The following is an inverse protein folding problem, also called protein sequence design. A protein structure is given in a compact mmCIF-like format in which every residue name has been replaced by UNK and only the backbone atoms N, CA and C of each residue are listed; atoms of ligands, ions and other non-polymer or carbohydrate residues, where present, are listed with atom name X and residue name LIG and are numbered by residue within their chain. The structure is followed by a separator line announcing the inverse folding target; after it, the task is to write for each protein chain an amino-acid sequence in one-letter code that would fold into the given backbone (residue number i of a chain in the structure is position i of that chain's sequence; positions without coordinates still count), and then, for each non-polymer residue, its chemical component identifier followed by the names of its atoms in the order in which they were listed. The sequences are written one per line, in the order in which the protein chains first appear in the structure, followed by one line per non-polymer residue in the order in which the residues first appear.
data_IF_206226201580
#
_entry.id   IF_206226201580
#
_cell.length_a   1.000
_cell.length_b   1.000
_cell.length_c   1.000
_cell.angle_alpha   90.00
_cell.angle_beta   90.00
_cell.angle_gamma   90.00
#
_symmetry.space_group_name_H-M   'P 1'
#
loop_
_entity.id
_entity.type
_entity.pdbx_description
1 polymer ?
#
# COMPACT_ATOMS: atom_id res chain seq x y z
N UNK A 1 20.92 -7.94 19.49
CA UNK A 1 19.73 -7.04 19.47
C UNK A 1 20.49 -5.85 19.22
N UNK A 2 19.87 -4.95 18.01
CA UNK A 2 20.57 -3.50 17.92
C UNK A 2 19.55 -3.00 18.30
N UNK A 3 19.44 -2.07 19.79
CA UNK A 3 18.82 -1.05 20.67
C UNK A 3 18.62 -0.33 18.93
N UNK A 4 17.37 -0.29 18.53
CA UNK A 4 16.56 0.69 17.75
C UNK A 4 16.14 1.70 18.62
N UNK A 5 16.37 2.86 18.15
CA UNK A 5 16.14 4.67 19.15
C UNK A 5 14.76 4.29 18.82
N UNK A 6 14.09 4.33 20.02
CA UNK A 6 12.71 4.63 19.92
C UNK A 6 11.94 6.04 19.98
N UNK A 7 11.72 5.38 18.98
CA UNK A 7 10.82 7.30 17.75
C UNK A 7 9.03 7.33 18.34
N UNK A 8 8.65 8.35 18.62
CA UNK A 8 7.50 8.68 18.23
C UNK A 8 7.10 9.09 17.29
N UNK A 9 5.97 8.87 16.10
CA UNK A 9 5.47 8.04 15.18
C UNK A 9 3.87 8.63 14.69
N UNK A 10 3.92 9.35 14.09
CA UNK A 10 2.14 9.63 13.78
C UNK A 10 2.26 8.35 12.74
N UNK A 11 1.28 7.83 12.39
CA UNK A 11 0.85 6.96 11.17
C UNK A 11 -0.79 6.83 10.88
N UNK A 12 -0.52 7.85 9.84
CA UNK A 12 -1.63 8.20 9.60
C UNK A 12 -3.05 7.36 8.35
N UNK A 13 -4.11 7.42 8.44
CA UNK A 13 -4.45 6.12 7.88
C UNK A 13 -4.36 4.79 8.34
N UNK A 14 -3.84 4.74 9.78
CA UNK A 14 -3.38 3.67 10.29
C UNK A 14 -4.78 3.24 11.15
N UNK A 15 -6.28 3.25 10.79
CA UNK A 15 -7.01 2.14 11.09
C UNK A 15 -7.43 1.25 9.72
N UNK A 16 -6.60 1.66 8.23
CA UNK A 16 -7.00 0.73 7.38
C UNK A 16 -6.13 -0.22 7.36
N UNK A 17 -6.06 -0.87 6.16
CA UNK A 17 -5.42 -2.38 6.39
C UNK A 17 -3.99 -1.90 6.25
N UNK A 18 -3.22 -1.13 5.54
CA UNK A 18 -1.98 -1.74 5.47
C UNK A 18 -1.36 -0.75 6.68
N UNK A 19 -2.09 0.19 7.00
CA UNK A 19 -1.52 1.03 7.89
C UNK A 19 -1.91 0.80 9.55
N UNK A 20 -2.92 -0.43 9.66
CA UNK A 20 -3.00 -1.02 10.83
C UNK A 20 -1.93 -1.98 11.07
N UNK A 21 -1.11 -2.56 10.15
CA UNK A 21 -0.40 -3.77 9.94
C UNK A 21 1.14 -3.13 10.75
N UNK A 22 1.39 -1.90 9.60
CA UNK A 22 2.73 -1.18 9.91
C UNK A 22 2.37 -0.54 11.16
N UNK A 23 1.41 -0.17 11.97
CA UNK A 23 1.37 0.39 13.35
C UNK A 23 1.39 -0.41 14.63
N UNK A 24 0.80 -1.87 14.11
CA UNK A 24 1.05 -2.79 14.65
C UNK A 24 2.93 -3.81 14.78
N UNK A 25 3.10 -3.48 13.98
CA UNK A 25 4.30 -4.13 13.58
C UNK A 25 5.72 -3.07 14.27
N UNK A 26 5.44 -1.19 14.61
CA UNK A 26 6.08 -0.20 14.87
C UNK A 26 5.74 -0.26 16.28
N UNK A 27 4.56 -0.99 16.85
CA UNK A 27 4.54 -0.89 18.13
C UNK A 27 4.92 -2.18 19.05
N UNK A 28 5.85 -3.17 17.97
CA UNK A 28 5.81 -4.46 18.80
C UNK A 28 7.67 -4.10 18.47
N UNK A 29 8.16 -2.90 17.71
CA UNK A 29 9.64 -2.81 17.56
C UNK A 29 9.46 -1.75 18.66
N UNK A 30 8.82 -1.37 19.41
CA UNK A 30 9.01 -0.36 20.80
C UNK A 30 9.11 1.07 20.41
N UNK A 31 8.41 1.61 19.51
CA UNK A 31 7.83 2.42 18.78
C UNK A 31 6.86 3.51 20.36
N UNK A 32 6.56 4.29 20.03
CA UNK A 32 5.31 5.22 20.52
C UNK A 32 4.73 5.61 19.11
N UNK A 33 3.37 5.12 18.88
CA UNK A 33 2.56 4.84 17.59
C UNK A 33 1.47 6.32 18.33
N UNK A 34 1.03 7.17 17.51
CA UNK A 34 -0.27 7.55 17.41
C UNK A 34 -0.81 7.17 15.70
N UNK A 35 -2.07 6.97 16.37
CA UNK A 35 -2.84 6.40 15.22
C UNK A 35 -3.09 8.19 14.69
N UNK A 36 -3.31 8.46 13.53
CA UNK A 36 -4.70 9.17 12.77
C UNK A 36 -5.42 9.19 11.83
N UNK A 37 -7.03 8.50 11.84
CA UNK A 37 -7.62 8.78 10.55
C UNK A 37 -9.06 9.20 11.09
N UNK A 38 -9.97 9.33 9.82
CA UNK A 38 -11.74 9.56 9.85
C UNK A 38 -11.99 8.48 9.95
N UNK A 39 -11.98 7.87 9.44
CA UNK A 39 -12.48 6.46 9.39
C UNK A 39 -13.45 6.50 8.50
N UNK A 40 -13.07 7.11 7.26
CA UNK A 40 -13.84 6.98 6.32
C UNK A 40 -14.00 5.55 5.42
N UNK A 41 -12.67 4.86 5.59
CA UNK A 41 -13.23 3.72 5.02
C UNK A 41 -11.81 2.73 5.66
N UNK A 42 -11.37 3.59 7.20
CA UNK A 42 -10.96 2.39 7.75
C UNK A 42 -11.87 2.01 9.26
N UNK A 43 -11.17 1.27 10.06
CA UNK A 43 -12.01 0.73 10.92
C UNK A 43 -11.78 0.60 12.20
N UNK A 44 -12.32 1.40 13.50
CA UNK A 44 -11.53 1.52 14.49
C UNK A 44 -10.98 0.42 15.53
N UNK A 45 -11.78 -0.64 15.60
CA UNK A 45 -11.02 -1.61 15.97
C UNK A 45 -9.48 -2.69 15.39
N UNK A 46 -9.63 -1.73 13.75
CA UNK A 46 -7.80 -2.33 13.42
C UNK A 46 -7.02 -1.43 14.05
N UNK A 47 -7.10 -0.58 14.92
CA UNK A 47 -6.13 0.04 15.59
C UNK A 47 -5.23 -1.06 16.57
N UNK A 48 -4.41 -0.79 16.70
CA UNK A 48 -3.56 -1.58 17.01
C UNK A 48 -3.29 -1.38 18.93
N UNK A 49 -3.71 -2.14 19.94
CA UNK A 49 -3.37 -1.66 20.67
C UNK A 49 -2.22 -1.10 21.73
N UNK A 50 -2.11 -0.60 22.11
CA UNK A 50 -0.49 0.39 22.58
C UNK A 50 -0.45 1.66 21.59
N UNK A 51 -1.48 2.31 20.52
CA UNK A 51 -1.53 2.77 19.59
C UNK A 51 -2.55 4.15 20.65
N UNK A 52 -2.08 5.58 20.60
CA UNK A 52 -3.07 6.36 20.76
C UNK A 52 -3.92 6.96 19.43
N UNK A 53 -5.21 7.02 19.67
CA UNK A 53 -5.68 6.89 18.79
C UNK A 53 -6.49 8.26 18.49
N UNK A 54 -6.25 9.22 17.45
CA UNK A 54 -7.06 10.46 16.91
C UNK A 54 -7.99 10.41 16.17
N UNK A 55 -9.40 10.91 15.57
CA UNK A 55 -10.29 10.42 14.86
C UNK A 55 -10.38 11.57 14.24
N UNK A 56 -9.74 11.95 13.32
CA UNK A 56 -9.33 12.58 12.09
C UNK A 56 -8.79 13.00 10.94
N UNK A 57 -9.49 13.94 9.98
CA UNK A 57 -8.96 14.05 8.82
C UNK A 57 -7.14 14.53 8.41
N UNK A 58 -6.43 14.00 7.62
CA UNK A 58 -5.51 14.36 7.47
C UNK A 58 -4.80 15.43 7.41
N UNK A 59 -5.45 16.38 7.16
CA UNK A 59 -5.38 18.00 6.95
C UNK A 59 -5.64 18.72 7.99
N UNK A 60 -6.06 17.82 8.83
CA UNK A 60 -5.88 18.59 10.27
C UNK A 60 -5.32 18.04 11.41
N UNK A 61 -3.94 17.47 10.67
CA UNK A 61 -2.52 16.90 11.55
C UNK A 61 -1.94 17.57 12.53
N UNK A 62 -2.14 19.27 11.94
CA UNK A 62 -1.57 20.24 13.01
C UNK A 62 -1.18 20.01 14.27
N UNK A 63 -2.56 19.84 15.02
CA UNK A 63 -2.48 20.22 16.29
C UNK A 63 -1.95 18.82 17.16
N UNK A 64 -1.83 17.78 16.45
CA UNK A 64 -1.34 16.59 16.69
C UNK A 64 0.04 16.63 17.10
N UNK A 65 0.50 16.73 15.20
CA UNK A 65 2.31 17.24 15.12
C UNK A 65 2.82 17.85 15.89
N UNK A 66 2.11 19.40 16.69
CA UNK A 66 2.36 20.23 17.75
C UNK A 66 2.93 19.57 18.99
N UNK A 67 2.94 18.20 19.42
CA UNK A 67 3.33 17.88 20.23
C UNK A 67 4.65 16.99 20.23
N UNK A 68 5.41 17.47 19.25
CA UNK A 68 6.33 16.85 18.86
C UNK A 68 6.60 14.98 18.37
N UNK A 69 6.87 14.52 16.84
CA UNK A 69 7.27 13.54 16.33
C UNK A 69 8.69 13.63 15.55
N UNK A 70 9.18 12.36 15.76
CA UNK A 70 10.00 11.57 14.72
C UNK A 70 10.09 11.39 13.64
N UNK A 71 8.74 11.22 13.01
CA UNK A 71 8.42 10.72 11.54
C UNK A 71 7.08 10.80 11.43
N UNK A 72 6.78 10.58 10.15
CA UNK A 72 5.47 10.45 9.97
C UNK A 72 5.35 9.31 8.64
N UNK A 73 4.19 8.28 8.89
CA UNK A 73 4.11 7.38 7.95
C UNK A 73 2.92 7.88 7.71
N UNK A 74 2.49 7.76 5.93
CA UNK A 74 1.37 8.53 5.42
C UNK A 74 0.92 7.23 4.61
N UNK A 75 -0.37 7.12 5.32
CA UNK A 75 -0.98 5.67 4.15
C UNK A 75 -2.93 6.60 3.92
N UNK A 76 -3.09 7.37 4.53
CA UNK A 76 -4.23 7.90 4.36
C UNK A 76 -4.37 8.75 2.86
N UNK A 77 -5.64 7.84 2.36
CA UNK A 77 -5.35 8.68 0.68
C UNK A 77 -6.67 7.38 0.59
N UNK A 78 -7.32 7.75 -0.68
CA UNK A 78 -8.66 7.17 -1.53
C UNK A 78 -7.53 6.39 -2.48
N UNK A 79 -7.57 5.12 -3.15
CA UNK A 79 -7.06 3.95 -3.59
C UNK A 79 -8.30 3.59 -4.48
N UNK A 80 -9.39 3.95 -4.32
CA UNK A 80 -10.35 3.08 -5.68
C UNK A 80 -9.79 3.76 -7.30
N UNK A 81 -9.18 2.63 -8.07
CA UNK A 81 -9.40 3.25 -9.31
C UNK A 81 -10.49 3.25 -10.08
N UNK A 82 -11.35 2.43 -10.36
CA UNK A 82 -12.43 3.15 -10.99
C UNK A 82 -13.57 3.85 -10.67
N UNK A 83 -13.51 4.28 -8.95
CA UNK A 83 -13.53 5.43 -8.64
C UNK A 83 -13.24 6.81 -8.23
N UNK A 84 -11.88 6.79 -8.72
CA UNK A 84 -11.24 7.85 -9.60
C UNK A 84 -11.34 8.44 -10.67
N UNK A 85 -11.93 7.34 -11.78
CA UNK A 85 -12.40 8.04 -13.04
C UNK A 85 -13.56 8.71 -12.94
N UNK A 86 -14.46 7.88 -12.05
CA UNK A 86 -16.11 8.61 -11.82
C UNK A 86 -16.10 9.85 -11.09
N UNK A 87 -15.29 10.23 -9.99
CA UNK A 87 -15.87 11.11 -9.41
C UNK A 87 -14.01 11.56 -9.02
N UNK A 88 -13.21 12.41 -9.82
CA UNK A 88 -11.60 13.06 -9.80
C UNK A 88 -11.69 13.94 -8.56
N UNK A 89 -12.92 14.46 -8.59
CA UNK A 89 -12.89 15.74 -7.21
C UNK A 89 -12.09 15.10 -6.56
N UNK A 90 -12.87 13.82 -5.67
CA UNK A 90 -12.46 13.53 -4.12
C UNK A 90 -11.12 12.75 -4.40
N UNK A 91 -10.57 12.89 -5.34
CA UNK A 91 -8.86 12.20 -5.76
C UNK A 91 -8.00 13.50 -5.06
N UNK A 92 -8.47 14.54 -6.13
CA UNK A 92 -7.45 15.41 -6.12
C UNK A 92 -7.73 16.58 -4.53
N UNK A 93 -8.77 16.91 -3.96
CA UNK A 93 -9.14 17.04 -2.71
C UNK A 93 -8.40 15.64 -1.84
N UNK A 94 -8.70 14.60 -1.35
CA UNK A 94 -8.66 14.45 -0.60
C UNK A 94 -7.06 13.21 -0.63
N UNK A 95 -6.68 13.42 -1.90
CA UNK A 95 -5.12 12.61 -1.72
C UNK A 95 -4.03 13.94 -1.70
N UNK A 96 -4.57 14.69 -3.06
CA UNK A 96 -3.13 16.27 -3.08
C UNK A 96 -3.31 17.20 -2.14
N UNK A 97 -4.88 18.11 -1.85
CA UNK A 97 -5.15 19.02 -1.04
C UNK A 97 -4.64 18.81 0.51
N UNK A 98 -5.46 17.45 0.85
CA UNK A 98 -5.08 16.90 2.24
C UNK A 98 -3.60 16.73 2.39
N UNK A 99 -2.68 16.27 1.63
CA UNK A 99 -1.38 15.53 1.86
C UNK A 99 -0.23 17.47 1.64
N UNK A 100 -0.91 17.81 0.77
CA UNK A 100 -0.01 19.37 1.11
C UNK A 100 -0.16 19.92 2.82
N UNK A 101 -1.61 19.68 2.69
CA UNK A 101 -1.95 19.79 4.35
C UNK A 101 -0.94 19.77 5.72
N UNK A 102 -0.66 18.29 5.51
CA UNK A 102 0.24 17.53 5.72
C UNK A 102 1.39 17.92 6.17
N UNK A 103 1.81 18.14 4.63
CA UNK A 103 3.32 18.39 4.30
C UNK A 103 3.71 20.19 4.70
N UNK A 104 3.01 21.38 4.77
CA UNK A 104 2.82 22.66 5.85
C UNK A 104 2.97 21.67 7.32
N UNK A 105 2.14 20.95 7.63
CA UNK A 105 2.03 20.79 9.43
C UNK A 105 3.49 20.25 9.53
N UNK A 106 4.08 19.40 8.73
CA UNK A 106 5.09 18.54 9.02
C UNK A 106 6.38 19.86 8.77
N UNK A 107 6.52 21.11 8.11
CA UNK A 107 7.36 21.73 7.88
C UNK A 107 7.08 22.86 9.43
N UNK A 108 5.78 22.86 9.39
CA UNK A 108 5.88 23.81 10.85
C UNK A 108 6.20 23.42 12.04
N UNK A 109 6.15 22.26 12.28
CA UNK A 109 6.01 21.85 13.35
C UNK A 109 7.87 21.16 13.34
N UNK A 110 8.44 21.04 12.48
CA UNK A 110 9.69 20.66 11.98
C UNK A 110 10.05 18.81 12.35
N UNK A 111 9.04 18.15 11.88
CA UNK A 111 8.97 16.64 11.88
C UNK A 111 10.25 16.22 10.48
N UNK A 112 11.29 15.24 11.20
CA UNK A 112 12.06 15.50 10.60
C UNK A 112 12.00 14.66 9.12
N UNK A 113 11.03 13.39 9.20
CA UNK A 113 11.15 12.59 8.25
C UNK A 113 9.61 12.21 7.87
N UNK A 114 9.18 11.46 6.45
CA UNK A 114 8.26 11.33 6.42
C UNK A 114 8.24 10.15 4.93
N UNK A 115 7.64 9.07 5.57
CA UNK A 115 7.45 7.84 4.45
C UNK A 115 6.25 7.65 4.28
N UNK A 116 5.88 7.68 2.37
CA UNK A 116 4.76 7.87 1.91
C UNK A 116 4.22 6.85 1.09
N UNK A 117 3.01 6.59 1.41
CA UNK A 117 2.35 5.31 0.68
C UNK A 117 2.21 5.77 -1.09
N UNK A 118 3.08 5.60 -2.01
CA UNK A 118 2.81 6.00 -2.99
C UNK A 118 2.46 4.59 -3.85
N UNK A 119 2.42 4.01 -4.97
CA UNK A 119 2.13 3.42 -6.22
C UNK A 119 2.74 2.82 -7.41
N UNK A 120 2.31 1.67 -7.75
CA UNK A 120 3.03 1.70 -8.73
C UNK A 120 2.02 1.80 -10.05
N UNK A 121 0.53 2.15 -9.79
CA UNK A 121 -0.08 2.95 -10.81
C UNK A 121 0.56 4.57 -11.29
N UNK A 122 1.54 4.92 -10.62
CA UNK A 122 2.26 6.04 -11.22
C UNK A 122 2.94 5.80 -12.46
N UNK A 123 3.37 4.51 -12.76
CA UNK A 123 3.89 4.20 -14.18
C UNK A 123 2.92 4.21 -15.20
N UNK A 124 1.89 3.87 -15.47
CA UNK A 124 0.81 3.45 -16.08
C UNK A 124 0.98 2.31 -16.80
N UNK A 125 1.30 2.49 -18.14
CA UNK A 125 1.76 1.17 -18.96
C UNK A 125 2.84 1.34 -19.00
N UNK A 126 3.60 -0.40 -18.52
CA UNK A 126 5.13 -0.03 -18.93
C UNK A 126 5.59 -0.61 -19.77
N UNK A 127 6.93 0.49 -20.59
CA UNK A 127 7.56 -0.11 -21.68
C UNK A 127 8.15 -1.71 -21.63
N UNK A 128 9.11 -1.64 -20.39
CA UNK A 128 9.83 -2.60 -20.08
C UNK A 128 9.51 -3.22 -18.65
N UNK A 129 10.03 -4.85 -18.33
CA UNK A 129 9.20 -5.62 -16.97
C UNK A 129 10.68 -6.25 -16.81
N UNK A 130 10.76 -6.73 -15.52
CA UNK A 130 10.34 -5.80 -14.29
C UNK A 130 10.67 -3.78 -14.41
N UNK A 131 9.19 -3.34 -13.82
CA UNK A 131 9.31 -1.96 -13.89
C UNK A 131 10.97 -1.30 -12.71
N UNK A 132 11.68 -0.44 -13.26
CA UNK A 132 12.75 -0.17 -12.57
C UNK A 132 12.07 1.44 -11.85
N UNK A 133 12.54 1.91 -10.58
CA UNK A 133 12.25 3.55 -10.20
C UNK A 133 12.09 4.40 -11.33
N UNK A 134 13.33 4.27 -12.07
CA UNK A 134 13.60 5.18 -13.34
C UNK A 134 12.65 5.08 -14.56
N UNK A 135 12.19 3.86 -14.53
CA UNK A 135 10.62 3.98 -15.59
C UNK A 135 10.14 5.24 -15.62
N UNK A 136 9.96 5.82 -17.14
CA UNK A 136 9.21 7.18 -17.42
C UNK A 136 7.48 6.82 -16.30
N UNK A 137 6.99 7.93 -16.19
CA UNK A 137 5.67 8.37 -15.08
C UNK A 137 4.65 8.70 -15.78
N UNK A 138 3.49 7.92 -16.71
CA UNK A 138 2.61 7.98 -17.29
C UNK A 138 1.55 7.39 -16.60
N UNK A 139 0.95 7.87 -15.50
CA UNK A 139 -0.66 7.38 -14.76
C UNK A 139 -1.28 7.23 -15.95
N UNK A 140 -2.32 6.05 -15.91
CA UNK A 140 -3.28 6.13 -16.73
C UNK A 140 -4.64 6.55 -16.30
N UNK A 141 -5.11 6.83 -14.44
CA UNK A 141 -6.30 7.08 -13.75
C UNK A 141 -5.74 8.07 -12.85
N UNK A 142 -7.03 8.68 -12.49
CA UNK A 142 -6.67 10.24 -11.36
C UNK A 142 -6.10 9.42 -10.25
N UNK A 143 -6.31 8.46 -9.58
CA UNK A 143 -5.35 7.87 -8.33
C UNK A 143 -4.33 8.20 -8.68
N UNK A 144 -3.33 6.81 -9.92
CA UNK A 144 -2.20 7.29 -9.91
C UNK A 144 -1.29 8.64 -10.11
N UNK A 145 -2.35 9.76 -11.04
CA UNK A 145 -2.27 10.98 -11.19
C UNK A 145 -1.69 11.74 -10.01
N UNK A 146 -2.80 11.32 -8.93
CA UNK A 146 -2.82 12.25 -7.69
C UNK A 146 -1.71 11.60 -6.58
N UNK A 147 -1.18 10.23 -6.68
CA UNK A 147 -0.32 9.77 -6.21
C UNK A 147 1.03 10.60 -6.47
N UNK A 148 1.51 10.45 -8.07
CA UNK A 148 2.69 11.19 -8.68
C UNK A 148 2.62 12.62 -8.77
N UNK A 149 1.61 13.66 -7.95
CA UNK A 149 1.40 14.48 -8.37
C UNK A 149 1.57 14.92 -6.52
N UNK A 150 1.64 14.24 -5.26
CA UNK A 150 2.02 14.32 -4.08
C UNK A 150 4.04 13.96 -4.31
N UNK A 151 4.35 12.92 -4.92
CA UNK A 151 5.65 11.96 -5.09
C UNK A 151 6.70 13.95 -5.81
N UNK A 152 5.72 14.25 -6.58
CA UNK A 152 6.37 16.14 -6.40
C UNK A 152 6.47 16.95 -5.59
N UNK A 153 5.31 16.80 -5.00
CA UNK A 153 5.42 17.70 -3.99
C UNK A 153 6.01 17.18 -2.53
N UNK A 154 6.49 16.38 -2.11
CA UNK A 154 7.15 15.42 -1.40
C UNK A 154 8.55 16.47 -1.88
N UNK A 155 9.10 15.88 -3.26
CA UNK A 155 10.13 16.08 -3.66
C UNK A 155 10.77 18.12 -3.44
N UNK A 156 9.72 18.29 -3.69
CA UNK A 156 10.00 20.08 -3.63
C UNK A 156 10.20 20.32 -1.93
N UNK A 157 9.41 19.49 -1.15
CA UNK A 157 9.12 20.05 0.03
C UNK A 157 10.35 19.65 0.97
N UNK A 158 10.91 18.46 0.65
CA UNK A 158 12.39 17.77 1.42
C UNK A 158 13.62 18.51 0.70
N UNK A 159 13.34 19.45 -0.62
CA UNK A 159 14.70 19.82 -0.90
C UNK A 159 14.66 21.21 -0.56
N UNK A 160 13.47 22.17 -0.30
CA UNK A 160 13.38 22.95 0.26
C UNK A 160 13.25 23.24 1.74
N UNK A 161 12.93 22.30 2.63
CA UNK A 161 12.81 22.35 3.53
C UNK A 161 13.53 21.73 4.87
N UNK A 162 14.57 20.38 3.79
CA UNK A 162 15.32 19.64 4.37
C UNK A 162 14.53 18.50 5.55
N UNK A 163 13.32 17.85 5.16
CA UNK A 163 13.05 16.77 5.29
C UNK A 163 13.24 15.73 4.47
N UNK A 164 13.91 14.32 5.48
CA UNK A 164 13.98 13.10 4.65
C UNK A 164 12.93 12.89 4.49
N UNK A 165 12.64 12.13 3.10
CA UNK A 165 11.99 11.71 2.80
C UNK A 165 11.59 10.43 1.54
N UNK A 166 10.60 9.10 2.03
CA UNK A 166 11.10 8.34 1.28
C UNK A 166 9.45 7.98 0.87
N UNK A 167 9.25 7.91 -0.43
CA UNK A 167 8.11 7.52 -0.76
C UNK A 167 8.27 5.85 -1.74
N UNK A 168 7.25 4.82 -1.28
CA UNK A 168 7.15 3.30 -1.56
C UNK A 168 5.98 3.29 -2.56
N UNK A 169 6.66 3.17 -3.60
CA UNK A 169 5.21 2.50 -4.65
C UNK A 169 5.67 0.92 -5.18
N UNK A 170 4.24 0.53 -4.41
CA UNK A 170 3.73 -0.66 -4.29
C UNK A 170 3.01 -1.61 -5.17
N UNK A 171 2.90 -2.59 -5.66
CA UNK A 171 2.21 -3.27 -6.09
C UNK A 171 0.98 -3.96 -5.86
N UNK A 172 0.94 -4.98 -5.64
CA UNK A 172 -0.50 -5.35 -5.11
C UNK A 172 -0.19 -6.11 -4.12
N UNK A 173 -0.51 -5.49 -2.70
CA UNK A 173 -0.55 -5.89 -1.53
C UNK A 173 -1.42 -6.65 -1.35
N UNK A 174 -1.02 -7.71 -0.05
CA UNK A 174 -1.85 -9.20 0.07
C UNK A 174 -1.28 -10.08 0.94
N UNK A 175 -2.28 -10.53 1.96
CA UNK A 175 -2.01 -11.16 3.04
C UNK A 175 -2.56 -10.67 4.43
N UNK A 176 -2.49 -11.44 5.46
CA UNK A 176 -2.78 -10.47 6.63
C UNK A 176 -2.13 -10.54 7.77
N UNK A 177 -2.20 -9.69 8.86
CA UNK A 177 -0.95 -10.31 9.95
C UNK A 177 -2.31 -10.69 11.24
N UNK A 178 -2.17 -11.71 11.83
CA UNK A 178 -3.35 -11.79 12.92
C UNK A 178 -4.33 -11.21 12.49
N UNK A 179 -4.79 -10.17 13.34
CA UNK A 179 -6.08 -9.70 13.20
C UNK A 179 -6.37 -8.25 12.51
N UNK A 180 -5.27 -8.40 11.96
CA UNK A 180 -5.36 -6.66 10.43
C UNK A 180 -5.12 -7.48 8.74
N UNK A 181 -6.34 -7.07 8.45
CA UNK A 181 -6.17 -7.42 7.37
C UNK A 181 -7.18 -6.70 6.60
N UNK A 182 -7.41 -7.22 5.47
CA UNK A 182 -8.05 -6.32 4.02
C UNK A 182 -9.56 -6.28 4.42
N UNK A 183 -10.68 -5.14 4.83
CA UNK A 183 -11.52 -5.06 5.22
C UNK A 183 -12.63 -3.69 4.24
N UNK A 184 -12.31 -4.26 3.03
CA UNK A 184 -12.71 -2.97 2.11
C UNK A 184 -14.32 -2.90 2.14
N UNK A 185 -15.32 -2.09 2.30
CA UNK A 185 -16.36 -1.70 2.39
C UNK A 185 -16.70 -2.04 0.20
N UNK A 186 -16.36 -1.36 -0.52
CA UNK A 186 -16.16 -1.67 -1.68
C UNK A 186 -14.61 -2.23 -2.27
N UNK A 187 -15.05 -3.84 -2.22
CA UNK A 187 -13.69 -4.92 -2.58
C UNK A 187 -13.52 -4.77 -4.05
N UNK A 188 -12.42 -4.37 -4.43
CA UNK A 188 -12.06 -4.77 -6.23
C UNK A 188 -10.73 -5.62 -5.92
N UNK A 189 -10.17 -6.34 -5.06
CA UNK A 189 -8.58 -6.72 -5.57
C UNK A 189 -9.15 -8.11 -5.36
N UNK A 190 -8.19 -9.23 -6.10
CA UNK A 190 -8.28 -10.16 -6.60
C UNK A 190 -8.66 -11.32 -5.82
N UNK A 191 -7.31 -11.00 -4.76
CA UNK A 191 -7.31 -12.30 -3.53
C UNK A 191 -8.67 -12.40 -2.69
N UNK A 192 -8.97 -11.19 -2.25
CA UNK A 192 -10.03 -11.13 -1.39
C UNK A 192 -11.07 -11.23 -2.26
N UNK A 193 -11.70 -10.92 -3.52
CA UNK A 193 -12.82 -11.30 -4.26
C UNK A 193 -12.73 -12.53 -4.08
N UNK A 194 -11.58 -13.42 -4.56
CA UNK A 194 -11.42 -14.77 -4.64
C UNK A 194 -12.13 -15.62 -2.79
N UNK A 195 -11.75 -14.82 -1.88
CA UNK A 195 -11.51 -15.73 -1.20
C UNK A 195 -13.23 -15.41 -0.59
N UNK A 196 -13.73 -14.33 -1.16
CA UNK A 196 -15.44 -13.79 -0.63
C UNK A 196 -16.10 -15.33 -1.26
N UNK A 197 -15.78 -16.08 -2.93
CA UNK A 197 -16.53 -16.50 -3.27
C UNK A 197 -15.82 -18.04 -2.71
N UNK A 198 -15.22 -18.02 -1.87
CA UNK A 198 -14.76 -19.27 -0.68
C UNK A 198 -15.12 -19.33 0.15
N UNK A 199 -15.91 -18.19 0.89
CA UNK A 199 -16.68 -17.74 1.72
C UNK A 199 -18.32 -18.16 1.63
N UNK A 200 -18.74 -18.13 0.35
CA UNK A 200 -19.72 -18.17 -0.25
C UNK A 200 -20.91 -16.88 -0.22
N UNK A 201 -20.18 -15.59 -0.17
CA UNK A 201 -20.10 -14.43 0.05
C UNK A 201 -21.10 -13.69 -1.68
N UNK A 202 -19.55 -14.64 -2.76
CA UNK A 202 -20.05 -14.16 -4.07
C UNK A 202 -20.36 -15.44 -4.81
N UNK A 203 -20.66 -15.73 -5.66
CA UNK A 203 -21.25 -16.96 -6.46
C UNK A 203 -19.59 -17.21 -7.49
N UNK A 204 -19.10 -16.15 -8.05
CA UNK A 204 -17.81 -16.39 -9.20
C UNK A 204 -17.03 -15.43 -8.77
N UNK A 205 -15.86 -15.66 -9.20
CA UNK A 205 -14.80 -14.51 -9.91
C UNK A 205 -15.06 -14.25 -11.13
N UNK A 206 -14.66 -12.97 -11.32
CA UNK A 206 -14.40 -12.47 -13.15
C UNK A 206 -12.87 -12.47 -13.82
N UNK A 207 -12.56 -13.27 -14.45
CA UNK A 207 -11.87 -12.89 -15.28
C UNK A 207 -11.61 -11.88 -16.33
N UNK A 208 -10.87 -10.86 -16.44
CA UNK A 208 -10.69 -10.13 -17.58
C UNK A 208 -10.06 -10.00 -18.47
N UNK A 209 -10.16 -10.84 -19.74
CA UNK A 209 -9.63 -11.70 -20.81
C UNK A 209 -8.57 -12.83 -20.31
N UNK A 210 -8.45 -13.35 -21.47
CA UNK A 210 -7.93 -14.94 -21.19
C UNK A 210 -6.86 -14.88 -22.59
N UNK A 211 -6.75 -14.13 -23.37
CA UNK A 211 -5.94 -13.44 -24.94
C UNK A 211 -4.60 -12.57 -24.72
N UNK A 212 -4.50 -12.23 -23.67
CA UNK A 212 -2.97 -11.36 -23.22
C UNK A 212 -2.04 -12.13 -23.40
N UNK A 213 -0.99 -11.80 -24.06
CA UNK A 213 0.47 -12.11 -24.73
C UNK A 213 1.17 -12.36 -23.26
N UNK A 214 0.64 -13.46 -22.23
CA UNK A 214 1.16 -14.03 -21.01
C UNK A 214 1.12 -15.37 -21.22
N UNK A 215 1.56 -16.50 -20.42
CA UNK A 215 1.73 -17.68 -20.88
C UNK A 215 0.57 -18.81 -20.84
N UNK A 216 -0.50 -18.17 -19.70
CA UNK A 216 -1.93 -18.88 -20.25
C UNK A 216 -2.80 -17.80 -20.07
N UNK A 217 -2.43 -16.81 -20.86
CA UNK A 217 -3.82 -15.50 -21.32
C UNK A 217 -4.06 -14.54 -20.30
N UNK A 218 -3.78 -14.73 -19.27
CA UNK A 218 -4.37 -14.31 -18.05
C UNK A 218 -3.23 -12.94 -17.71
N UNK A 219 -3.58 -11.68 -16.90
CA UNK A 219 -2.84 -10.70 -16.33
C UNK A 219 -1.74 -11.07 -15.77
N UNK A 220 -0.69 -10.64 -15.23
CA UNK A 220 0.59 -11.22 -14.49
C UNK A 220 0.45 -9.60 -13.67
N UNK A 221 0.68 -10.10 -12.10
CA UNK A 221 0.78 -8.96 -11.34
C UNK A 221 1.71 -9.40 -10.21
N UNK A 222 2.34 -8.96 -9.75
CA UNK A 222 3.21 -8.67 -8.31
C UNK A 222 2.64 -9.00 -6.88
N UNK A 223 2.33 -9.78 -6.36
CA UNK A 223 1.93 -9.71 -5.47
C UNK A 223 2.98 -9.40 -3.71
N UNK A 224 3.10 -8.28 -3.04
CA UNK A 224 3.94 -7.95 -1.96
C UNK A 224 3.11 -8.49 -0.67
N UNK A 225 3.61 -9.54 0.26
CA UNK A 225 3.15 -9.90 1.72
C UNK A 225 3.08 -8.27 2.45
N UNK A 226 1.81 -8.01 2.71
CA UNK A 226 1.33 -6.97 4.10
C UNK A 226 2.77 -6.58 4.86
N UNK A 227 3.38 -7.34 5.29
CA UNK A 227 4.27 -7.58 6.58
C UNK A 227 5.61 -7.52 5.44
N UNK A 228 6.41 -7.43 5.02
CA UNK A 228 6.95 -7.78 4.06
C UNK A 228 7.22 -5.57 4.01
N UNK A 229 5.83 -5.67 3.12
CA UNK A 229 5.60 -4.05 3.06
C UNK A 229 5.78 -3.37 4.56
N UNK A 230 5.46 -3.75 5.54
CA UNK A 230 5.72 -2.88 7.03
C UNK A 230 7.19 -3.04 7.16
N UNK A 231 7.74 -4.04 7.05
CA UNK A 231 8.99 -4.04 7.18
C UNK A 231 10.30 -3.27 6.59
N UNK A 232 9.68 -2.89 4.86
CA UNK A 232 10.28 -1.77 4.17
C UNK A 232 10.15 -0.50 4.62
N UNK A 233 8.25 -0.13 5.22
CA UNK A 233 7.95 1.42 5.71
C UNK A 233 9.16 1.52 6.79
N UNK A 234 9.37 0.59 8.16
CA UNK A 234 10.00 1.00 9.35
C UNK A 234 11.79 1.07 8.35
N UNK A 235 12.36 0.33 7.97
CA UNK A 235 13.45 0.68 6.98
C UNK A 235 13.88 1.88 6.46
N UNK A 236 12.88 2.12 5.66
CA UNK A 236 12.45 3.58 4.74
C UNK A 236 12.50 4.71 5.76
N UNK A 237 12.07 4.70 6.96
CA UNK A 237 12.03 5.59 8.17
C UNK A 237 13.09 5.58 8.43
N UNK A 238 14.35 4.67 8.70
CA UNK A 238 15.47 5.24 9.75
C UNK A 238 16.69 5.29 8.48
N UNK A 239 16.37 4.57 7.21
CA UNK A 239 17.59 5.52 6.20
C UNK A 239 17.08 6.44 5.39
N UNK A 240 16.22 7.03 5.82
CA UNK A 240 15.48 8.23 5.35
C UNK A 240 17.01 9.20 5.77
N UNK A 241 17.37 10.23 4.24
CA UNK A 241 18.64 11.42 4.60
C UNK A 241 17.87 12.49 4.70
N UNK A 242 18.52 13.31 5.43
CA UNK A 242 17.54 14.64 4.94
C UNK A 242 18.09 15.46 3.83
N UNK A 243 16.95 16.17 3.42
CA UNK A 243 16.76 16.96 2.06
C UNK A 243 16.96 16.23 1.27
N UNK A 244 16.32 14.74 1.13
CA UNK A 244 16.68 14.11 0.20
C UNK A 244 15.03 13.52 -0.28
N UNK A 245 14.27 13.56 -1.00
CA UNK A 245 13.20 12.86 -1.59
C UNK A 245 14.05 11.20 -2.29
N UNK A 246 13.92 10.09 -1.49
CA UNK A 246 14.28 8.80 -2.41
C UNK A 246 12.55 7.84 -2.54
N UNK A 247 12.94 6.96 -3.77
CA UNK A 247 11.52 6.19 -4.15
C UNK A 247 12.03 5.35 -4.25
N UNK A 248 11.58 4.01 -3.40
CA UNK A 248 11.38 2.63 -4.36
C UNK A 248 10.35 1.91 -4.58
N UNK A 249 10.62 0.61 -5.54
CA UNK A 249 9.94 0.02 -5.91
C UNK A 249 9.51 -0.95 -4.91
N UNK A 250 8.51 -1.07 -4.53
CA UNK A 250 8.21 -2.70 -3.48
C UNK A 250 7.31 -3.84 -4.23
N UNK A 251 8.06 -4.99 -4.62
CA UNK A 251 7.22 -6.19 -4.68
C UNK A 251 7.90 -7.63 -4.89
N UNK A 252 7.09 -8.63 -4.71
CA UNK A 252 7.91 -10.10 -5.02
C UNK A 252 8.70 -9.85 -5.90
N UNK A 253 8.51 -9.54 -7.16
CA UNK A 253 9.47 -9.49 -7.93
C UNK A 253 9.53 -10.68 -9.11
N UNK A 254 8.55 -11.73 -8.45
CA UNK A 254 8.37 -13.05 -9.63
C UNK A 254 7.04 -12.85 -10.09
N UNK A 255 5.91 -12.35 -9.76
CA UNK A 255 4.98 -12.36 -10.80
C UNK A 255 4.01 -13.25 -10.75
N UNK A 256 2.54 -12.88 -10.60
CA UNK A 256 1.61 -14.21 -10.43
C UNK A 256 0.66 -13.95 -11.88
N UNK A 257 0.23 -15.20 -12.52
CA UNK A 257 -0.89 -14.72 -13.37
C UNK A 257 -2.24 -15.26 -12.74
N UNK A 258 -3.37 -14.49 -12.73
CA UNK A 258 -4.73 -14.84 -12.63
C UNK A 258 -5.26 -16.01 -12.34
N UNK A 259 -4.81 -16.92 -13.34
CA UNK A 259 -5.25 -18.18 -13.40
C UNK A 259 -4.31 -18.90 -11.99
N UNK A 260 -3.17 -18.36 -12.08
CA UNK A 260 -1.93 -18.82 -11.06
C UNK A 260 -2.62 -18.66 -9.14
N UNK A 261 -3.20 -17.10 -9.24
CA UNK A 261 -3.93 -16.90 -8.08
C UNK A 261 -4.96 -17.82 -7.72
N UNK A 262 -6.20 -17.36 -8.66
CA UNK A 262 -7.29 -18.60 -8.54
C UNK A 262 -6.80 -20.03 -7.78
N UNK A 263 -6.17 -20.75 -8.77
CA UNK A 263 -5.63 -22.25 -8.21
C UNK A 263 -5.07 -22.06 -6.92
N UNK A 264 -4.04 -21.19 -6.74
CA UNK A 264 -3.62 -21.47 -5.52
C UNK A 264 -4.60 -21.10 -4.25
N UNK A 265 -5.30 -20.33 -4.26
CA UNK A 265 -7.09 -20.03 -3.71
C UNK A 265 -7.60 -21.29 -3.53
N UNK A 266 -7.69 -22.27 -4.51
CA UNK A 266 -8.55 -23.56 -4.13
C UNK A 266 -7.27 -24.15 -3.22
N UNK A 267 -6.53 -24.34 -3.86
CA UNK A 267 -5.41 -25.32 -2.77
C UNK A 267 -5.63 -24.51 -1.48
N UNK A 268 -5.54 -23.44 -0.95
CA UNK A 268 -5.67 -23.06 0.21
C UNK A 268 -6.52 -22.89 0.97
N UNK A 269 -7.65 -22.71 0.23
CA UNK A 269 -8.97 -22.89 1.29
C UNK A 269 -9.57 -23.70 0.91
N UNK A 270 -9.51 -25.15 0.00
CA UNK A 270 -10.26 -25.77 0.17
C UNK A 270 -11.60 -25.76 -0.86
N UNK A 271 -11.52 -25.21 -1.18
CA UNK A 271 -13.36 -24.54 -2.23
C UNK A 271 -13.21 -24.89 -3.54
N UNK A 272 -14.53 -25.29 -4.18
CA UNK A 272 -14.42 -24.91 -5.45
C UNK A 272 -14.47 -23.31 -5.51
N UNK A 273 -13.84 -22.57 -6.74
CA UNK A 273 -14.17 -20.90 -7.11
C UNK A 273 -14.61 -21.22 -8.17
N UNK A 274 -15.95 -20.94 -8.66
CA UNK A 274 -16.02 -21.10 -10.28
C UNK A 274 -15.73 -19.78 -10.23
N UNK A 275 -15.03 -19.56 -11.76
CA UNK A 275 -15.04 -18.73 -12.47
C UNK A 275 -15.43 -18.22 -13.95
N UNK A 276 -15.85 -16.52 -14.16
CA UNK A 276 -16.22 -16.18 -15.55
C UNK A 276 -15.14 -15.74 -16.23
N UNK A 277 -14.85 -15.88 -17.03
CA UNK A 277 -13.97 -15.03 -18.27
C UNK A 277 -15.00 -13.76 -19.13
N UNK A 278 -14.38 -12.43 -19.33
CA UNK A 278 -14.96 -11.86 -20.21
C UNK A 278 -13.55 -10.77 -20.55
N UNK A 279 -14.42 -10.12 -21.42
CA UNK A 279 -13.73 -9.17 -22.11
C UNK A 279 -12.89 -8.32 -21.18
N UNK A 280 -11.15 -7.87 -21.42
CA UNK A 280 -10.23 -7.17 -21.09
C UNK A 280 -10.83 -5.92 -20.45
N UNK A 281 -10.53 -5.52 -19.42
CA UNK A 281 -10.55 -3.85 -18.95
C UNK A 281 -9.89 -3.21 -19.65
N UNK A 282 -9.93 -1.81 -20.58
CA UNK A 282 -9.37 -0.89 -21.10
C UNK A 282 -8.38 -0.62 -20.01
N UNK A 283 -7.60 0.37 -20.47
CA UNK A 283 -5.79 0.48 -19.56
C UNK A 283 -5.55 -0.50 -18.79
N UNK A 284 -5.76 -1.99 -18.36
CA UNK A 284 -5.38 -3.08 -17.71
C UNK A 284 -3.63 -3.15 -18.52
N UNK A 285 -2.77 -3.01 -18.05
CA UNK A 285 -1.35 -3.52 -18.76
C UNK A 285 -1.56 -5.50 -18.77
N UNK A 286 -0.65 -5.89 -19.38
CA UNK A 286 -0.60 -7.42 -19.36
C UNK A 286 0.44 -7.75 -18.17
N UNK A 287 1.54 -6.92 -17.92
CA UNK A 287 2.27 -7.56 -17.17
C UNK A 287 2.77 -6.61 -15.87
N UNK A 288 2.72 -6.55 -14.64
CA UNK A 288 3.29 -5.47 -13.59
C UNK A 288 4.18 -6.24 -13.08
N UNK A 289 5.66 -5.88 -13.04
CA UNK A 289 6.09 -6.93 -12.20
C UNK A 289 7.11 -5.61 -11.63
N UNK A 290 7.64 -5.24 -10.36
CA UNK A 290 8.49 -4.53 -9.36
C UNK A 290 10.15 -5.23 -10.24
N UNK A 291 11.05 -3.96 -10.36
CA UNK A 291 12.57 -4.13 -9.75
C UNK A 291 12.21 -3.93 -8.61
N UNK A 292 13.30 -4.40 -7.55
CA UNK A 292 13.03 -3.99 -6.03
C UNK A 292 14.68 -3.90 -5.97
N UNK A 293 15.47 -3.99 -6.39
CA UNK A 293 16.85 -4.07 -6.35
C UNK A 293 17.37 -2.44 -5.68
N UNK A 294 16.95 -1.49 -5.83
CA UNK A 294 17.27 -0.25 -5.34
C UNK A 294 17.00 -0.56 -3.45
N UNK A 295 15.84 -1.17 -3.46
CA UNK A 295 15.63 -1.41 -2.21
C UNK A 295 16.08 -2.23 -1.35
N UNK A 296 16.50 -3.10 -2.10
CA UNK A 296 17.49 -3.92 -1.50
C UNK A 296 19.21 -3.26 -1.21
N UNK A 297 19.24 -2.49 -2.32
CA UNK A 297 20.58 -1.87 -2.17
C UNK A 297 20.69 -1.09 -1.15
N UNK A 298 19.87 0.13 -1.23
CA UNK A 298 19.91 1.18 -0.13
C UNK A 298 19.22 0.94 1.07
N UNK A 299 18.24 0.45 1.14
CA UNK A 299 17.64 -0.27 2.27
C UNK A 299 17.93 -1.30 3.35
N UNK A 300 18.91 -2.56 2.61
CA UNK A 300 19.04 -3.69 2.64
C UNK A 300 17.29 -4.77 3.51
N UNK A 301 16.37 -4.37 2.18
CA UNK A 301 15.13 -4.74 2.20
C UNK A 301 14.75 -6.12 1.51
N UNK A 302 14.47 -7.07 1.59
CA UNK A 302 13.83 -8.45 0.76
C UNK A 302 13.14 -8.58 1.54
N UNK A 303 11.66 -9.05 0.73
CA UNK A 303 10.83 -9.57 0.69
C UNK A 303 10.75 -11.06 1.42
N UNK A 304 10.14 -11.44 2.67
CA UNK A 304 10.65 -12.80 3.13
C UNK A 304 9.15 -13.82 2.76
N UNK A 305 8.29 -13.00 2.55
CA UNK A 305 7.18 -13.65 2.00
C UNK A 305 6.92 -14.01 0.90
N UNK A 306 7.49 -14.50 -0.13
CA UNK A 306 7.64 -14.74 -1.51
C UNK A 306 6.45 -15.72 -2.31
N UNK A 307 6.36 -16.74 -0.90
CA UNK A 307 5.50 -17.80 -1.40
C UNK A 307 3.91 -17.07 -1.93
N UNK A 308 3.06 -17.57 -3.02
CA UNK A 308 1.68 -17.18 -3.26
C UNK A 308 0.96 -17.73 -2.02
N UNK A 309 1.17 -18.86 -1.83
CA UNK A 309 0.19 -19.69 -0.73
C UNK A 309 0.20 -19.44 0.23
N UNK A 310 1.26 -19.08 1.05
CA UNK A 310 1.48 -18.05 2.27
C UNK A 310 1.03 -16.72 2.24
N UNK A 311 1.10 -16.35 1.13
CA UNK A 311 0.38 -14.81 0.97
C UNK A 311 -1.17 -14.89 1.01
N UNK A 312 -1.20 -16.23 0.11
CA UNK A 312 -2.87 -16.52 0.07
C UNK A 312 -3.38 -17.23 1.80
N UNK A 313 -3.12 -17.61 2.07
CA UNK A 313 -3.18 -18.60 3.66
C UNK A 313 -3.16 -17.26 5.04
N UNK A 314 -2.56 -16.54 5.01
CA UNK A 314 -2.73 -15.60 5.81
C UNK A 314 -4.12 -14.54 5.16
N UNK A 315 -4.52 -14.21 4.05
CA UNK A 315 -5.56 -13.29 3.74
C UNK A 315 -6.43 -14.27 4.17
N UNK A 316 -6.67 -15.52 3.75
CA UNK A 316 -8.08 -16.73 3.97
C UNK A 316 -7.94 -16.88 5.69
N UNK A 317 -6.82 -17.04 6.21
CA UNK A 317 -7.08 -17.11 7.87
C UNK A 317 -7.37 -16.45 8.66
N UNK A 318 -7.38 -14.60 8.18
CA UNK A 318 -8.15 -13.39 8.67
C UNK A 318 -8.97 -13.42 7.93
N UNK A 319 -9.40 -14.08 7.31
CA UNK A 319 -11.34 -13.44 5.91
C UNK A 319 -12.21 -14.41 6.78
N UNK A 320 -11.51 -16.00 7.36
CA UNK A 320 -12.62 -16.54 8.29
C UNK A 320 -12.69 -16.54 9.59
N UNK A 321 -11.65 -15.65 9.85
CA UNK A 321 -12.16 -14.82 11.38
C UNK A 321 -13.04 -13.66 11.19
N UNK A 322 -13.02 -13.21 10.60
CA UNK A 322 -13.58 -11.62 10.25
C UNK A 322 -15.54 -11.86 10.13
N UNK A 323 -15.64 -12.84 10.21
CA UNK A 323 -16.95 -13.76 9.91
C UNK A 323 -17.92 -13.28 11.26
#
# INVERSE_FOLDING_TARGET
MTRHNRMRLLVTGGAGYIGSVCAARLVEAGHNVVVLDDLSTGHRDAVPPGCRFVESGVENAGPVLAEGFDGVLHFAARSLVAESVAQPKNYWLGNVVATIRLLEAIREHRIPRLVFSSTAATYGEPVSVPISEDAATHPTNPYGATKLAIDHAITSYATAYGIAAVSLRYFNVAGAYGRYGERHTVETHLIPLILQVALGHREKVMIFGNDWPTPDGTCIRDYIHVLDLADAHERALEQAVAGEHRIYNLGNGAGFSVWQVVETCRQVTGHRIPVQVTARRPGDPAVLIAASDRAYCDLGWKPAHTDLSTIIGDAWTFARGSG
#
